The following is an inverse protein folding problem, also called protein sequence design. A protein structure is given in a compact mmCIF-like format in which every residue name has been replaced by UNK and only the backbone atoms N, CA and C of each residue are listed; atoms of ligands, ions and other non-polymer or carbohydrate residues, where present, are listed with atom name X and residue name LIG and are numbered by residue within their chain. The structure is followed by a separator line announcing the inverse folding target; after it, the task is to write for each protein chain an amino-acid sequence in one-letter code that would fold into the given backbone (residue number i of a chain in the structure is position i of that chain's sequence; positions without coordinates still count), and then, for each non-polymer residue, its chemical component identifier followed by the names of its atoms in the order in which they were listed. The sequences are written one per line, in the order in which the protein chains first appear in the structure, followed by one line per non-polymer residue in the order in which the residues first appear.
data_IF_311868152836
#
_entry.id   IF_311868152836
#
_cell.length_a   1.000
_cell.length_b   1.000
_cell.length_c   1.000
_cell.angle_alpha   90.00
_cell.angle_beta   90.00
_cell.angle_gamma   90.00
#
_symmetry.space_group_name_H-M   'P 1'
#
loop_
_entity.id
_entity.type
_entity.pdbx_description
1 polymer ?
#
# COMPACT_ATOMS: atom_id res chain seq x y z
N UNK A 1 -8.96 13.37 -3.63
CA UNK A 1 -8.13 14.78 -3.95
C UNK A 1 -8.97 15.28 -5.55
N UNK A 2 -8.50 14.31 -6.08
CA UNK A 2 -9.46 14.46 -7.61
C UNK A 2 -8.39 16.23 -8.45
N UNK A 3 -7.45 16.22 -7.93
CA UNK A 3 -6.30 16.91 -8.63
C UNK A 3 -5.26 16.43 -9.38
N UNK A 4 -5.56 16.60 -10.80
CA UNK A 4 -4.15 16.59 -11.49
C UNK A 4 -2.67 16.52 -11.20
N UNK A 5 -2.15 17.56 -10.62
CA UNK A 5 -0.96 17.42 -10.22
C UNK A 5 -1.13 18.05 -8.34
N UNK A 6 -0.07 17.78 -7.82
CA UNK A 6 0.24 18.27 -5.99
C UNK A 6 1.51 19.07 -6.49
N UNK A 7 1.95 20.86 -6.11
CA UNK A 7 3.54 21.46 -5.70
C UNK A 7 4.03 20.29 -4.66
N UNK A 8 5.19 19.95 -5.28
CA UNK A 8 5.77 18.95 -4.36
C UNK A 8 7.35 19.70 -4.23
N UNK A 9 7.59 20.94 -3.21
CA UNK A 9 8.77 21.46 -3.44
C UNK A 9 10.00 21.00 -2.86
N UNK A 10 10.23 20.12 -1.76
CA UNK A 10 11.06 19.36 -1.52
C UNK A 10 11.82 18.67 -2.49
N UNK A 11 11.55 18.03 -3.62
CA UNK A 11 11.93 17.94 -4.77
C UNK A 11 13.28 18.18 -5.95
N UNK A 12 13.05 19.48 -5.83
CA UNK A 12 13.34 20.45 -6.54
C UNK A 12 15.12 19.90 -5.83
N UNK A 13 15.84 20.00 -7.33
CA UNK A 13 17.30 19.44 -6.76
C UNK A 13 18.24 18.25 -6.92
N UNK A 14 16.98 17.65 -6.52
CA UNK A 14 17.32 15.88 -6.62
C UNK A 14 17.61 15.48 -8.65
N UNK A 15 17.98 13.95 -8.28
CA UNK A 15 18.58 13.86 -9.16
C UNK A 15 17.53 12.58 -9.83
N UNK A 16 16.23 12.87 -9.15
CA UNK A 16 14.76 12.12 -9.39
C UNK A 16 14.02 12.51 -10.64
N UNK A 17 15.15 13.99 -11.42
CA UNK A 17 14.48 14.68 -12.79
C UNK A 17 15.31 13.61 -13.92
N UNK A 18 16.00 12.94 -13.72
CA UNK A 18 16.75 12.16 -14.19
C UNK A 18 15.96 10.66 -14.97
N UNK A 19 15.41 10.10 -14.10
CA UNK A 19 14.29 9.29 -13.84
C UNK A 19 13.05 9.40 -13.75
N UNK A 20 12.59 10.69 -13.77
CA UNK A 20 11.04 11.47 -13.58
C UNK A 20 11.11 12.04 -14.56
N UNK A 21 10.99 12.05 -15.80
CA UNK A 21 10.61 13.13 -16.60
C UNK A 21 9.35 13.48 -16.66
N UNK A 22 8.25 13.55 -16.03
CA UNK A 22 6.86 13.77 -15.66
C UNK A 22 6.80 14.90 -14.74
N UNK A 23 7.78 14.83 -13.52
CA UNK A 23 7.65 15.84 -12.80
C UNK A 23 8.59 17.31 -13.33
N UNK A 24 7.72 18.50 -13.10
CA UNK A 24 8.03 19.48 -14.11
C UNK A 24 8.66 21.18 -12.96
N UNK A 25 9.39 21.29 -12.96
CA UNK A 25 9.79 22.72 -12.36
C UNK A 25 9.43 23.32 -12.89
N UNK A 26 8.55 24.58 -12.26
CA UNK A 26 7.47 25.89 -12.79
C UNK A 26 7.76 27.00 -12.04
N UNK A 27 7.67 28.46 -12.54
CA UNK A 27 7.56 29.43 -11.59
C UNK A 27 6.13 29.65 -10.70
N UNK A 28 6.52 29.44 -9.34
CA UNK A 28 5.46 30.01 -8.19
C UNK A 28 4.40 30.79 -8.72
N UNK A 29 3.13 30.41 -8.94
CA UNK A 29 2.40 31.65 -9.74
C UNK A 29 1.97 32.60 -8.28
N UNK A 30 2.15 32.80 -7.10
CA UNK A 30 2.08 33.72 -6.27
C UNK A 30 3.39 34.52 -6.10
N UNK A 31 4.55 33.95 -6.55
CA UNK A 31 6.12 34.39 -5.95
C UNK A 31 6.98 33.84 -6.99
N UNK A 32 6.38 34.66 -8.30
CA UNK A 32 7.44 34.28 -9.83
C UNK A 32 8.82 34.12 -9.89
N UNK A 33 9.55 34.86 -8.43
CA UNK A 33 10.89 34.16 -8.09
C UNK A 33 11.33 33.19 -7.72
N UNK A 34 10.66 32.42 -7.01
CA UNK A 34 10.46 31.07 -6.42
C UNK A 34 10.20 30.27 -8.00
N UNK A 35 10.56 28.81 -7.70
CA UNK A 35 10.59 27.87 -8.19
C UNK A 35 9.62 26.59 -7.60
N UNK A 36 8.50 26.38 -8.12
CA UNK A 36 8.60 24.78 -7.41
C UNK A 36 8.47 23.65 -8.15
N UNK A 37 8.34 22.42 -8.03
CA UNK A 37 8.16 21.21 -8.45
C UNK A 37 6.77 20.88 -8.43
N UNK A 38 5.74 20.60 -9.80
CA UNK A 38 4.82 20.05 -9.70
C UNK A 38 4.95 18.34 -10.07
N UNK A 39 4.24 17.52 -9.79
CA UNK A 39 3.93 16.06 -9.83
C UNK A 39 2.46 15.58 -10.14
N UNK A 40 2.26 15.22 -11.12
CA UNK A 40 1.33 14.18 -11.58
C UNK A 40 0.68 13.62 -10.85
N UNK A 41 -0.61 13.26 -10.83
CA UNK A 41 -1.49 12.58 -10.09
C UNK A 41 -1.12 11.07 -10.47
N UNK A 42 -1.14 10.69 -9.52
CA UNK A 42 -0.92 8.48 -9.49
C UNK A 42 -2.37 8.23 -9.74
N UNK A 43 -2.82 7.37 -10.33
CA UNK A 43 -4.12 6.96 -10.14
C UNK A 43 -4.02 5.31 -10.41
N UNK A 44 -3.92 4.61 -9.47
CA UNK A 44 -3.57 2.90 -9.98
C UNK A 44 -5.02 2.53 -10.49
N UNK A 45 -4.77 1.79 -11.33
CA UNK A 45 -6.32 0.65 -11.74
C UNK A 45 -6.49 -0.23 -10.63
N UNK A 46 -5.73 -0.53 -9.62
CA UNK A 46 -5.85 -1.55 -8.54
C UNK A 46 -4.88 -1.48 -7.95
N UNK A 47 -5.55 -1.20 -6.26
CA UNK A 47 -4.71 -1.14 -5.05
C UNK A 47 -4.99 -2.74 -4.37
N UNK A 48 -3.97 -3.06 -3.42
CA UNK A 48 -4.22 -4.05 -2.84
C UNK A 48 -4.08 -3.38 -1.56
N UNK A 49 -4.72 -3.98 -0.48
CA UNK A 49 -4.31 -3.38 0.70
C UNK A 49 -4.52 -4.74 1.94
N UNK A 50 -3.74 -4.75 3.18
CA UNK A 50 -3.60 -5.96 3.43
C UNK A 50 -4.56 -5.32 4.70
N UNK A 51 -5.55 -5.97 5.59
CA UNK A 51 -6.24 -5.45 6.50
C UNK A 51 -5.82 -6.56 8.24
N UNK A 52 -5.90 -6.03 8.90
CA UNK A 52 -6.52 -6.90 9.93
C UNK A 52 -7.78 -7.72 10.20
N UNK A 53 -8.94 -6.68 10.03
CA UNK A 53 -10.31 -7.25 9.82
C UNK A 53 -10.89 -6.53 8.76
N UNK A 54 -11.67 -7.29 8.11
CA UNK A 54 -12.99 -6.64 7.07
C UNK A 54 -14.22 -7.41 7.43
N UNK A 55 -15.08 -6.81 7.32
CA UNK A 55 -16.37 -7.27 7.02
C UNK A 55 -16.87 -7.26 5.46
N UNK A 56 -17.93 -7.81 5.43
CA UNK A 56 -18.49 -8.84 3.89
C UNK A 56 -19.23 -7.26 3.43
N UNK A 57 -19.12 -6.40 3.83
CA UNK A 57 -19.64 -5.40 2.82
C UNK A 57 -18.15 -4.67 2.47
N UNK A 58 -17.42 -4.91 2.81
CA UNK A 58 -16.11 -3.75 2.73
C UNK A 58 -15.49 -2.67 3.43
N UNK A 59 -15.97 -2.66 4.54
CA UNK A 59 -15.46 -1.95 5.67
C UNK A 59 -14.26 -2.86 6.36
N UNK A 60 -13.10 -2.13 6.68
CA UNK A 60 -11.79 -2.74 7.23
C UNK A 60 -10.99 -2.04 8.01
N UNK A 61 -10.12 -2.65 8.70
CA UNK A 61 -9.71 -2.15 9.54
C UNK A 61 -8.01 -2.24 9.09
N UNK A 62 -7.59 -1.20 8.64
CA UNK A 62 -6.13 -0.76 8.11
C UNK A 62 -5.29 -0.30 8.99
N UNK A 63 -3.79 -0.30 8.66
CA UNK A 63 -2.69 0.07 9.35
C UNK A 63 -3.16 1.55 9.39
N UNK A 64 -3.08 2.61 10.78
CA UNK A 64 -3.83 3.91 11.07
C UNK A 64 -2.45 4.54 10.15
N UNK A 65 -0.94 4.28 10.15
CA UNK A 65 0.33 5.10 9.96
C UNK A 65 1.10 4.20 8.51
N UNK A 66 0.10 3.74 7.90
CA UNK A 66 -0.32 3.63 6.29
C UNK A 66 -0.95 4.68 5.31
N UNK A 67 0.02 4.80 3.83
CA UNK A 67 -0.88 5.23 3.01
C UNK A 67 -2.42 4.48 2.24
N UNK A 68 -2.41 3.37 2.80
CA UNK A 68 -3.43 2.48 2.63
C UNK A 68 -4.97 3.03 2.05
N UNK A 69 -5.27 4.21 3.12
CA UNK A 69 -6.32 5.07 2.79
C UNK A 69 -6.12 5.61 1.63
N UNK A 70 -5.46 6.51 1.18
CA UNK A 70 -4.60 7.03 0.68
C UNK A 70 -4.23 6.51 -1.20
N UNK A 71 -4.13 5.57 -1.09
CA UNK A 71 -3.81 4.37 -2.25
C UNK A 71 -5.77 4.16 -2.36
N UNK A 72 -6.52 3.35 -1.04
CA UNK A 72 -7.75 3.39 -1.86
C UNK A 72 -8.95 4.55 -2.38
N UNK A 73 -8.45 5.10 -2.09
CA UNK A 73 -9.01 6.96 -2.54
C UNK A 73 -8.93 7.29 -3.18
N UNK A 74 -7.10 7.15 -4.01
CA UNK A 74 -7.24 7.23 -5.51
C UNK A 74 -6.71 5.95 -6.40
N UNK A 75 -7.68 4.72 -5.98
CA UNK A 75 -7.36 3.78 -7.20
C UNK A 75 -8.61 3.75 -7.51
N UNK A 76 -9.14 2.96 -9.03
CA UNK A 76 -9.87 2.87 -9.69
C UNK A 76 -10.69 1.61 -9.18
N UNK A 77 -9.92 0.69 -8.64
CA UNK A 77 -10.65 -0.59 -8.04
C UNK A 77 -9.51 -1.01 -6.17
N UNK A 78 -10.06 -1.51 -5.53
CA UNK A 78 -9.44 -1.65 -4.41
C UNK A 78 -10.19 -3.08 -3.93
N UNK A 79 -8.88 -3.77 -3.43
CA UNK A 79 -9.09 -5.21 -2.96
C UNK A 79 -8.53 -4.97 -1.82
N UNK A 80 -9.01 -5.54 -0.45
CA UNK A 80 -8.39 -5.88 0.28
C UNK A 80 -8.63 -7.49 0.72
N UNK A 81 -7.20 -7.68 1.22
CA UNK A 81 -6.91 -8.82 1.98
C UNK A 81 -6.98 -8.98 3.02
N UNK A 82 -7.71 -9.99 4.28
CA UNK A 82 -7.71 -9.25 5.76
C UNK A 82 -7.07 -10.77 6.42
N UNK A 83 -6.66 -10.74 7.49
CA UNK A 83 -6.39 -11.92 8.64
C UNK A 83 -7.77 -12.47 8.81
N UNK A 84 -8.87 -11.73 9.07
CA UNK A 84 -10.28 -12.03 9.67
C UNK A 84 -11.03 -11.40 8.65
N UNK A 85 -12.09 -12.28 8.07
CA UNK A 85 -13.24 -11.32 8.14
C UNK A 85 -14.21 -11.45 8.75
N UNK A 86 -15.08 -11.10 9.69
CA UNK A 86 -16.08 -11.32 10.65
C UNK A 86 -17.19 -10.79 10.17
N UNK A 87 -18.00 -11.53 10.60
CA UNK A 87 -19.59 -11.67 10.26
C UNK A 87 -20.58 -10.92 10.19
N UNK A 88 -19.87 -9.79 11.24
CA UNK A 88 -21.13 -8.26 11.08
C UNK A 88 -20.37 -6.78 10.66
N UNK A 89 -20.99 -6.31 10.93
CA UNK A 89 -20.59 -5.01 10.55
C UNK A 89 -19.71 -4.58 11.32
N UNK A 90 -18.59 -3.78 10.58
CA UNK A 90 -16.93 -3.69 11.35
C UNK A 90 -17.31 -2.54 12.19
N UNK A 91 -17.11 -2.50 13.57
CA UNK A 91 -17.14 -0.96 14.40
C UNK A 91 -15.84 -0.80 14.78
N UNK A 92 -15.80 0.67 15.66
CA UNK A 92 -14.82 0.82 16.39
C UNK A 92 -14.28 0.16 17.25
N UNK A 93 -15.39 -0.75 17.98
CA UNK A 93 -15.29 -1.32 18.82
C UNK A 93 -14.07 -3.05 18.76
N UNK A 94 -13.88 -3.71 17.31
CA UNK A 94 -13.45 -4.20 17.10
C UNK A 94 -11.97 -3.61 16.37
N UNK A 95 -11.72 -2.27 16.22
CA UNK A 95 -10.54 -1.99 15.96
C UNK A 95 -9.10 -1.42 17.38
N UNK A 96 -8.09 -1.68 17.36
CA UNK A 96 -6.56 -1.29 18.07
C UNK A 96 -6.45 0.05 17.80
N UNK A 97 -6.46 1.61 18.67
CA UNK A 97 -5.90 2.06 18.49
C UNK A 97 -4.54 2.39 17.21
N UNK A 98 -3.92 1.58 16.78
CA UNK A 98 -3.07 2.08 15.47
C UNK A 98 -3.37 1.13 14.19
N UNK A 99 -4.91 1.25 14.17
CA UNK A 99 -5.72 0.92 12.97
C UNK A 99 -6.40 2.14 12.43
N UNK A 100 -6.93 2.13 11.49
CA UNK A 100 -7.57 3.37 10.87
C UNK A 100 -8.34 2.56 9.73
N UNK A 101 -10.35 2.87 10.14
CA UNK A 101 -11.33 2.65 9.55
C UNK A 101 -11.63 2.76 7.74
N UNK A 102 -11.26 1.87 6.74
CA UNK A 102 -11.16 2.07 5.81
C UNK A 102 -12.88 2.04 5.16
N UNK A 103 -13.19 3.11 4.89
CA UNK A 103 -14.82 2.86 4.44
C UNK A 103 -15.10 1.91 3.05
N UNK A 104 -15.92 1.03 3.31
CA UNK A 104 -16.71 0.20 2.02
C UNK A 104 -16.74 0.82 0.78
N UNK A 105 -17.34 1.84 0.93
CA UNK A 105 -17.45 2.75 -0.51
C UNK A 105 -16.31 2.71 -1.08
N UNK A 106 -14.85 2.57 -0.92
CA UNK A 106 -13.85 2.38 -1.65
C UNK A 106 -13.49 1.18 -2.29
N UNK A 107 -14.09 0.03 -1.53
CA UNK A 107 -13.83 -1.80 -1.56
C UNK A 107 -14.54 -2.25 -2.67
N UNK A 108 -14.25 -2.91 -3.66
CA UNK A 108 -14.46 -3.95 -4.88
C UNK A 108 -14.89 -5.30 -4.35
N UNK A 109 -13.92 -5.70 -3.30
CA UNK A 109 -13.42 -6.80 -2.95
C UNK A 109 -12.90 -7.19 -1.88
N UNK A 110 -13.23 -8.29 -0.99
CA UNK A 110 -12.88 -8.19 0.46
C UNK A 110 -12.57 -9.88 0.20
N UNK A 111 -11.27 -10.45 0.45
CA UNK A 111 -10.72 -11.52 0.52
C UNK A 111 -9.79 -12.20 2.08
N UNK A 112 -10.21 -13.12 2.62
CA UNK A 112 -9.89 -13.95 3.59
C UNK A 112 -8.72 -14.65 3.12
N UNK A 113 -7.27 -13.71 3.58
CA UNK A 113 -6.14 -14.27 3.19
C UNK A 113 -5.44 -14.41 4.98
N UNK A 114 -5.61 -15.29 5.79
CA UNK A 114 -4.39 -15.67 6.82
C UNK A 114 -3.35 -15.59 6.58
N UNK A 115 -2.13 -15.09 7.19
CA UNK A 115 -0.95 -14.60 6.98
C UNK A 115 -0.64 -13.93 5.66
N UNK A 116 -1.40 -12.70 5.09
CA UNK A 116 -1.19 -12.18 3.93
C UNK A 116 -0.11 -11.39 3.58
N UNK A 117 0.40 -10.94 5.08
CA UNK A 117 1.84 -10.15 4.99
C UNK A 117 3.07 -10.80 4.77
N UNK A 118 2.77 -11.67 5.29
CA UNK A 118 4.00 -12.98 5.13
C UNK A 118 4.39 -13.03 4.17
N UNK A 119 6.32 -12.94 4.01
CA UNK A 119 7.11 -12.83 5.61
C UNK A 119 7.30 -11.52 5.94
N UNK A 120 6.49 -10.49 5.98
CA UNK A 120 6.15 -9.27 6.38
C UNK A 120 5.72 -9.11 7.62
N UNK A 121 5.74 -8.53 8.50
CA UNK A 121 4.94 -8.53 10.07
C UNK A 121 3.14 -8.28 9.62
N UNK A 122 2.60 -8.42 10.68
CA UNK A 122 1.15 -8.24 10.67
C UNK A 122 1.12 -7.21 12.30
N UNK A 123 1.15 -6.12 12.71
CA UNK A 123 1.68 -5.66 14.11
C UNK A 123 1.27 -6.55 15.38
N UNK A 124 0.11 -6.28 15.65
CA UNK A 124 -0.09 -7.29 16.86
C UNK A 124 -0.88 -8.67 16.77
N UNK A 125 -0.72 -9.23 16.22
CA UNK A 125 -0.84 -10.43 15.15
C UNK A 125 0.48 -12.00 14.92
N UNK A 126 1.77 -11.35 14.60
CA UNK A 126 2.71 -11.89 14.13
C UNK A 126 3.85 -11.24 13.66
N UNK A 127 4.78 -11.45 13.87
CA UNK A 127 5.96 -10.20 13.53
C UNK A 127 6.78 -11.13 12.43
N UNK A 128 7.59 -10.06 11.65
CA UNK A 128 8.52 -10.83 10.28
C UNK A 128 9.10 -12.03 10.51
N UNK A 129 8.89 -12.44 9.23
CA UNK A 129 9.31 -13.84 9.53
C UNK A 129 11.07 -13.46 9.10
N UNK A 130 12.16 -13.92 10.03
CA UNK A 130 13.57 -13.10 9.47
C UNK A 130 13.66 -14.29 8.55
N UNK A 131 13.52 -15.63 8.94
CA UNK A 131 14.23 -16.31 8.54
C UNK A 131 13.38 -16.66 6.96
N UNK A 132 12.93 -16.37 6.27
CA UNK A 132 11.79 -16.35 5.29
C UNK A 132 12.78 -15.14 4.05
N UNK A 133 12.39 -14.09 5.36
CA UNK A 133 13.28 -13.05 4.69
C UNK A 133 14.90 -13.21 3.89
N UNK A 134 16.02 -13.45 4.72
CA UNK A 134 16.79 -13.56 4.52
C UNK A 134 17.08 -14.98 3.43
N UNK A 135 16.62 -15.46 3.31
CA UNK A 135 15.96 -16.52 2.69
C UNK A 135 15.70 -16.01 0.98
N UNK A 136 14.71 -15.10 0.79
CA UNK A 136 14.08 -14.25 -0.19
C UNK A 136 15.71 -13.74 -0.69
N UNK A 137 15.58 -12.81 -0.01
CA UNK A 137 17.07 -12.05 -0.26
C UNK A 137 18.38 -12.49 -0.51
N UNK A 138 18.80 -13.89 -0.21
CA UNK A 138 19.79 -14.82 -0.96
C UNK A 138 19.49 -15.47 -2.20
N UNK A 139 18.32 -15.99 -2.26
CA UNK A 139 17.78 -16.10 -3.72
C UNK A 139 17.54 -15.60 -4.74
N UNK A 140 17.24 -14.28 -4.14
CA UNK A 140 17.02 -12.96 -5.20
C UNK A 140 18.73 -12.51 -5.58
N UNK A 141 19.74 -12.65 -4.42
CA UNK A 141 21.12 -12.14 -5.04
C UNK A 141 21.61 -13.26 -5.66
N UNK A 142 21.46 -14.95 -5.19
CA UNK A 142 22.22 -16.15 -6.23
C UNK A 142 21.74 -15.87 -7.24
N UNK A 143 20.92 -15.76 -8.25
CA UNK A 143 19.68 -15.92 -9.10
C UNK A 143 18.76 -17.34 -9.03
N UNK A 144 18.48 -17.15 -8.00
CA UNK A 144 17.55 -18.91 -7.32
C UNK A 144 16.35 -18.38 -7.00
N UNK A 145 15.82 -17.33 -7.82
CA UNK A 145 14.71 -16.45 -7.23
C UNK A 145 13.50 -17.67 -7.40
N UNK A 146 13.73 -18.28 -8.91
CA UNK A 146 12.72 -19.22 -9.06
C UNK A 146 12.41 -20.62 -8.10
N UNK A 147 13.41 -20.90 -7.65
CA UNK A 147 13.29 -22.10 -6.67
C UNK A 147 11.99 -21.64 -5.61
N UNK A 148 13.06 -20.39 -4.76
CA UNK A 148 11.85 -20.07 -3.44
C UNK A 148 10.87 -19.45 -4.40
N UNK A 149 10.01 -19.33 -5.21
CA UNK A 149 8.59 -18.68 -5.60
C UNK A 149 7.98 -20.31 -5.94
N UNK A 150 8.88 -21.68 -6.05
CA UNK A 150 8.37 -23.10 -6.19
C UNK A 150 7.77 -23.33 -5.23
N UNK A 151 8.70 -23.04 -4.27
CA UNK A 151 8.74 -23.49 -2.56
C UNK A 151 7.38 -22.59 -2.10
N UNK A 152 7.59 -20.96 -2.33
CA UNK A 152 6.38 -20.26 -1.08
C UNK A 152 5.66 -19.85 -2.15
N UNK A 153 5.29 -19.86 -2.86
CA UNK A 153 4.52 -19.22 -4.02
C UNK A 153 3.41 -20.19 -4.64
N UNK A 154 3.65 -20.79 -5.63
CA UNK A 154 3.43 -21.85 -6.45
C UNK A 154 3.11 -22.97 -5.82
N UNK A 155 3.71 -23.40 -4.49
CA UNK A 155 3.67 -25.08 -3.63
C UNK A 155 3.78 -26.54 -4.70
N UNK A 156 4.86 -26.06 -5.22
CA UNK A 156 5.41 -27.03 -6.31
C UNK A 156 6.52 -27.98 -5.71
N UNK A 157 7.15 -28.09 -4.78
CA UNK A 157 7.41 -28.93 -3.41
C UNK A 157 6.98 -30.20 -2.89
#
# INVERSE_FOLDING_TARGET
MGIPYIPTPGLAGSDLFEARHDFLLVPNPFRPAEQTVIVPALTPDVAVIHAWRADRLGNAAIARRSDGQLLAEAARTVIVTAEEVVDGPLTRADMAPEQAHLASIHVQAVVHAPRGSSPGAMPGLYEQDREEWDAYMQAARAGEFERYLDRYVFGRD
#
